data_IF_651672479920
#
_entry.id   IF_651672479920
#
_cell.length_a   1.000
_cell.length_b   1.000
_cell.length_c   1.000
_cell.angle_alpha   90.00
_cell.angle_beta   90.00
_cell.angle_gamma   90.00
#
_symmetry.space_group_name_H-M   'P 1'
#
loop_
_entity.id
_entity.type
_entity.pdbx_description
1 polymer ?
#
# COMPACT_ATOMS: atom_id res chain seq x y z
N UNK A 1 -40.95 41.66 40.47
CA UNK A 1 -39.48 42.25 39.30
C UNK A 1 -38.41 41.78 39.18
N UNK A 2 -38.44 40.34 40.30
CA UNK A 2 -36.93 39.23 39.81
C UNK A 2 -37.36 38.44 38.66
N UNK A 3 -38.66 38.02 38.63
CA UNK A 3 -38.26 37.15 37.09
C UNK A 3 -38.46 37.42 35.77
N UNK A 4 -38.78 39.16 36.13
CA UNK A 4 -38.72 39.96 34.66
C UNK A 4 -36.91 40.54 34.45
N UNK A 5 -36.29 40.51 35.36
CA UNK A 5 -34.98 40.77 35.02
C UNK A 5 -34.09 39.76 34.89
N UNK A 6 -34.75 38.35 35.30
CA UNK A 6 -34.43 37.29 34.16
C UNK A 6 -34.68 37.35 32.82
N UNK A 7 -36.03 37.35 32.83
CA UNK A 7 -36.35 37.27 31.66
C UNK A 7 -35.70 37.82 30.69
N UNK A 8 -35.23 39.45 30.71
CA UNK A 8 -34.57 40.56 30.36
C UNK A 8 -33.23 39.76 29.68
N UNK A 9 -32.73 39.43 30.84
CA UNK A 9 -31.26 38.61 31.13
C UNK A 9 -31.05 37.78 29.71
N UNK A 10 -32.22 36.86 30.17
CA UNK A 10 -32.39 35.61 28.72
C UNK A 10 -32.32 36.43 27.31
N UNK A 11 -32.97 37.26 27.27
CA UNK A 11 -33.90 37.96 25.59
C UNK A 11 -31.77 38.70 25.26
N UNK A 12 -31.14 39.54 26.14
CA UNK A 12 -30.49 39.78 26.11
C UNK A 12 -29.33 39.37 25.24
N UNK A 13 -29.09 37.39 25.83
CA UNK A 13 -28.09 36.45 25.83
C UNK A 13 -28.41 36.26 24.11
N UNK A 14 -29.74 35.95 24.19
CA UNK A 14 -30.43 35.84 22.90
C UNK A 14 -30.12 36.38 21.79
N UNK A 15 -30.22 37.96 21.75
CA UNK A 15 -29.82 39.07 20.81
C UNK A 15 -28.17 38.75 20.42
N UNK A 16 -27.51 38.60 21.43
CA UNK A 16 -26.04 39.05 21.13
C UNK A 16 -25.57 37.72 20.83
N UNK A 17 -26.10 36.54 21.18
CA UNK A 17 -25.87 35.19 20.52
C UNK A 17 -26.18 35.11 18.73
N UNK A 18 -27.85 35.82 18.37
CA UNK A 18 -28.08 35.79 17.17
C UNK A 18 -27.40 36.82 16.54
N UNK A 19 -26.91 38.44 16.58
CA UNK A 19 -26.11 39.05 15.92
C UNK A 19 -24.65 38.70 15.59
N UNK A 20 -24.30 37.65 17.09
CA UNK A 20 -23.10 36.88 16.47
C UNK A 20 -22.79 35.79 15.59
N UNK A 21 -23.41 35.31 15.25
CA UNK A 21 -24.12 34.58 13.99
C UNK A 21 -24.59 34.38 12.60
N UNK A 22 -25.23 35.75 12.93
CA UNK A 22 -25.17 36.99 11.85
C UNK A 22 -24.27 37.52 10.80
N UNK A 23 -22.92 38.07 11.91
CA UNK A 23 -21.92 38.67 11.16
C UNK A 23 -20.88 37.78 10.93
N UNK A 24 -20.47 36.56 11.69
CA UNK A 24 -20.16 35.68 11.19
C UNK A 24 -20.04 34.99 9.57
N UNK A 25 -21.57 35.22 9.20
CA UNK A 25 -21.57 34.67 7.54
C UNK A 25 -21.10 36.34 7.03
N UNK A 26 -20.35 36.76 6.48
CA UNK A 26 -20.46 37.33 5.17
C UNK A 26 -19.36 38.47 5.47
N UNK A 27 -18.05 38.72 5.05
CA UNK A 27 -17.32 39.23 4.40
C UNK A 27 -16.17 38.58 3.33
N UNK A 28 -16.69 38.38 2.41
CA UNK A 28 -15.33 38.19 1.57
C UNK A 28 -14.28 39.47 1.09
N UNK A 29 -12.93 40.09 1.19
CA UNK A 29 -12.12 40.37 0.34
C UNK A 29 -11.02 39.23 -0.09
N UNK A 30 -10.58 38.74 -1.09
CA UNK A 30 -10.43 39.30 -2.24
C UNK A 30 -9.07 40.13 -2.13
N UNK A 31 -7.83 38.79 -1.69
CA UNK A 31 -6.87 39.30 -2.52
C UNK A 31 -6.45 38.33 -3.31
N UNK A 32 -5.58 38.67 -4.87
CA UNK A 32 -5.25 37.09 -5.12
C UNK A 32 -3.68 37.26 -4.88
N UNK A 33 -3.45 35.75 -4.17
CA UNK A 33 -1.60 35.51 -4.62
C UNK A 33 -2.13 34.92 -6.16
N UNK A 34 -2.14 34.89 -7.06
CA UNK A 34 -1.73 34.21 -8.04
C UNK A 34 0.13 33.57 -7.93
N UNK A 35 0.32 31.66 -8.36
CA UNK A 35 1.14 31.39 -8.42
C UNK A 35 0.88 30.15 -7.99
N UNK A 36 -0.38 29.41 -7.89
CA UNK A 36 -0.54 28.20 -7.94
C UNK A 36 -0.64 27.15 -9.29
N UNK A 37 -0.27 27.23 -10.46
CA UNK A 37 -0.82 26.84 -11.89
C UNK A 37 -0.13 25.57 -11.35
N UNK A 38 -1.11 24.10 -11.33
CA UNK A 38 -0.74 22.85 -11.54
C UNK A 38 -1.86 21.79 -10.97
N UNK A 39 -3.28 22.03 -11.53
CA UNK A 39 -4.15 21.31 -11.49
C UNK A 39 -4.14 20.15 -12.37
N UNK A 40 -3.99 18.91 -12.03
CA UNK A 40 -3.16 17.75 -12.64
C UNK A 40 -4.72 17.52 -13.53
N UNK A 41 -5.25 17.75 -14.88
CA UNK A 41 -5.78 17.36 -15.08
C UNK A 41 -5.81 16.07 -15.98
N UNK A 42 -5.81 15.03 -15.39
CA UNK A 42 -6.69 13.71 -16.11
C UNK A 42 -7.87 13.25 -16.28
N UNK A 43 -8.02 13.09 -17.94
CA UNK A 43 -8.86 12.96 -18.54
C UNK A 43 -8.94 11.35 -18.47
N UNK A 44 -10.86 11.25 -17.06
CA UNK A 44 -11.04 9.36 -17.70
C UNK A 44 -10.77 9.04 -18.87
N UNK A 45 -10.41 8.23 -19.50
CA UNK A 45 -10.69 7.04 -20.90
C UNK A 45 -11.78 6.37 -20.75
N UNK A 46 -12.95 6.84 -21.12
CA UNK A 46 -14.43 6.34 -21.42
C UNK A 46 -14.17 5.01 -21.91
N UNK A 47 -14.78 3.91 -20.72
CA UNK A 47 -15.04 2.64 -21.88
C UNK A 47 -15.70 2.81 -22.66
N UNK A 48 -15.28 1.61 -24.06
CA UNK A 48 -16.35 1.69 -25.15
C UNK A 48 -17.60 1.54 -24.56
N UNK A 49 -18.58 1.79 -24.84
CA UNK A 49 -20.00 1.34 -24.80
C UNK A 49 -20.43 0.46 -25.55
N UNK A 50 -20.64 -0.57 -24.76
CA UNK A 50 -21.65 -1.72 -25.28
C UNK A 50 -22.74 -1.17 -25.83
N UNK A 51 -23.23 -1.30 -26.96
CA UNK A 51 -24.51 -0.67 -27.53
C UNK A 51 -25.02 -2.23 -27.68
N UNK A 52 -26.52 -2.87 -26.43
CA UNK A 52 -27.33 -3.57 -26.48
C UNK A 52 -28.35 -2.83 -26.81
N UNK A 53 -28.97 -2.85 -28.17
CA UNK A 53 -30.10 -2.69 -28.87
C UNK A 53 -30.44 -3.56 -29.84
N UNK A 54 -30.67 -4.50 -29.68
CA UNK A 54 -31.46 -5.78 -30.83
C UNK A 54 -32.93 -5.05 -31.18
N UNK A 55 -32.94 -5.33 -32.92
CA UNK A 55 -34.53 -5.15 -33.04
C UNK A 55 -34.61 -6.17 -34.17
N UNK A 56 -36.02 -6.91 -33.33
CA UNK A 56 -36.29 -7.84 -34.40
C UNK A 56 -36.63 -7.00 -35.81
N UNK A 57 -36.77 -7.61 -36.93
CA UNK A 57 -37.31 -7.58 -37.98
C UNK A 57 -37.68 -8.66 -39.03
N UNK A 58 -38.96 -9.51 -39.47
CA UNK A 58 -39.33 -9.94 -39.97
C UNK A 58 -38.85 -9.29 -41.65
N UNK A 59 -38.82 -10.43 -42.89
CA UNK A 59 -39.37 -10.50 -43.71
C UNK A 59 -37.83 -10.68 -45.19
N UNK A 60 -38.16 -11.40 -45.46
CA UNK A 60 -37.59 -11.85 -46.72
C UNK A 60 -37.43 -11.19 -48.10
N UNK A 61 -36.69 -10.90 -48.73
CA UNK A 61 -35.51 -10.68 -50.44
C UNK A 61 -34.67 -10.75 -50.06
N UNK A 62 -34.16 -11.65 -51.58
CA UNK A 62 -32.90 -12.02 -52.33
C UNK A 62 -32.44 -10.62 -52.78
N UNK A 63 -31.62 -10.21 -52.55
CA UNK A 63 -30.29 -9.67 -53.93
C UNK A 63 -29.21 -9.43 -53.64
N UNK A 64 -28.72 -9.92 -55.06
CA UNK A 64 -27.74 -10.12 -55.81
C UNK A 64 -26.16 -9.65 -55.42
N UNK A 65 -25.24 -10.87 -55.26
CA UNK A 65 -24.10 -10.10 -54.28
C UNK A 65 -22.96 -9.78 -55.90
N UNK A 66 -23.10 -8.38 -56.21
CA UNK A 66 -22.14 -8.20 -57.11
C UNK A 66 -22.51 -6.73 -57.01
N UNK A 67 -21.63 -5.95 -56.00
CA UNK A 67 -21.08 -4.13 -56.35
C UNK A 67 -21.17 -3.87 -55.18
N UNK A 68 -20.14 -3.93 -54.38
CA UNK A 68 -19.90 -2.68 -53.40
C UNK A 68 -18.67 -2.62 -53.38
N UNK A 69 -18.43 -1.30 -54.04
CA UNK A 69 -17.27 -0.25 -54.26
C UNK A 69 -16.82 0.55 -52.33
N UNK A 70 -16.16 0.10 -52.19
CA UNK A 70 -15.23 0.43 -50.38
C UNK A 70 -15.41 2.18 -50.80
N UNK A 71 -16.15 2.88 -50.35
CA UNK A 71 -16.47 4.29 -49.98
C UNK A 71 -15.52 4.45 -48.55
N UNK A 72 -15.33 5.81 -48.62
CA UNK A 72 -14.40 5.98 -47.19
C UNK A 72 -15.14 6.54 -46.52
N UNK A 73 -15.73 5.85 -45.36
CA UNK A 73 -16.49 6.36 -44.25
C UNK A 73 -15.52 8.26 -43.84
N UNK A 74 -16.86 9.06 -43.85
CA UNK A 74 -16.18 10.24 -42.93
C UNK A 74 -15.60 9.99 -41.49
N UNK A 75 -14.66 11.09 -41.17
CA UNK A 75 -14.36 10.83 -40.43
C UNK A 75 -15.22 11.34 -39.13
N UNK A 76 -15.53 10.94 -37.92
CA UNK A 76 -16.35 10.81 -36.78
C UNK A 76 -15.59 11.49 -35.73
N UNK A 77 -15.61 12.52 -36.03
CA UNK A 77 -15.26 14.01 -35.05
C UNK A 77 -15.67 13.63 -33.79
N UNK A 78 -15.01 13.14 -32.91
CA UNK A 78 -15.48 12.80 -31.20
C UNK A 78 -15.59 13.96 -30.86
N UNK A 79 -16.45 14.79 -29.96
CA UNK A 79 -16.62 15.61 -29.27
C UNK A 79 -15.13 16.23 -28.49
N UNK A 80 -14.80 17.26 -27.78
CA UNK A 80 -14.06 16.94 -26.93
C UNK A 80 -14.49 16.74 -25.51
N UNK A 81 -13.80 16.10 -25.14
CA UNK A 81 -14.56 15.93 -23.81
C UNK A 81 -14.43 17.03 -22.62
N UNK A 82 -15.50 17.66 -22.69
CA UNK A 82 -15.91 18.67 -21.31
C UNK A 82 -15.63 18.30 -20.07
N UNK A 83 -14.80 18.38 -18.86
CA UNK A 83 -14.75 17.94 -17.68
C UNK A 83 -15.39 18.34 -16.99
N UNK A 84 -16.33 17.20 -16.61
CA UNK A 84 -17.74 17.01 -15.47
C UNK A 84 -17.23 17.94 -14.62
N UNK A 85 -17.95 19.25 -13.97
CA UNK A 85 -18.28 19.75 -13.15
C UNK A 85 -17.83 18.91 -11.92
N UNK A 86 -17.30 18.70 -11.10
CA UNK A 86 -18.02 18.47 -9.72
C UNK A 86 -17.43 17.44 -8.57
N UNK A 87 -16.53 16.70 -9.53
CA UNK A 87 -15.34 15.27 -9.53
C UNK A 87 -14.53 15.70 -7.76
N UNK A 88 -14.40 15.77 -6.94
CA UNK A 88 -13.91 16.42 -5.91
C UNK A 88 -12.90 15.07 -5.02
N UNK A 89 -11.37 15.05 -5.91
CA UNK A 89 -11.10 14.10 -5.55
C UNK A 89 -10.24 13.81 -4.34
N UNK A 90 -10.04 13.64 -3.48
CA UNK A 90 -9.03 13.54 -2.95
C UNK A 90 -7.43 13.55 -2.73
N UNK A 91 -6.74 14.63 -2.83
CA UNK A 91 -5.69 14.94 -3.20
C UNK A 91 -4.72 14.67 -1.87
N UNK A 92 -4.26 13.17 -1.88
CA UNK A 92 -3.18 12.75 -0.92
C UNK A 92 -1.75 13.29 -0.22
N UNK A 93 -1.77 13.88 0.70
CA UNK A 93 -0.55 14.04 0.86
C UNK A 93 0.44 13.05 0.48
N UNK A 94 2.14 13.89 0.26
CA UNK A 94 2.81 13.54 -0.41
C UNK A 94 4.09 12.53 0.11
N UNK A 95 4.82 11.42 0.05
CA UNK A 95 4.87 10.32 0.73
C UNK A 95 6.42 10.67 1.68
N UNK A 96 6.94 12.06 1.55
CA UNK A 96 7.88 12.21 2.03
C UNK A 96 7.25 13.19 4.11
N UNK A 97 6.12 13.41 4.22
CA UNK A 97 5.70 13.87 5.06
C UNK A 97 4.71 12.43 5.87
N UNK A 98 4.63 11.62 5.55
CA UNK A 98 3.77 10.35 5.76
C UNK A 98 4.70 9.43 6.74
N UNK A 99 5.88 9.46 6.96
CA UNK A 99 7.18 8.53 7.58
C UNK A 99 7.25 9.25 8.71
N UNK A 100 7.41 10.41 8.79
CA UNK A 100 7.46 11.06 10.27
C UNK A 100 5.92 10.25 11.02
N UNK A 101 5.01 10.88 10.73
CA UNK A 101 4.16 10.61 11.45
C UNK A 101 3.32 9.57 11.63
N UNK A 102 4.34 8.47 11.13
CA UNK A 102 4.16 6.56 11.11
C UNK A 102 5.46 6.39 12.12
N UNK A 103 6.37 6.85 12.17
CA UNK A 103 7.55 7.08 12.95
C UNK A 103 7.08 6.91 14.67
N UNK A 104 5.74 8.19 15.01
CA UNK A 104 5.41 9.01 16.01
C UNK A 104 3.88 7.62 16.29
N UNK A 105 3.75 6.65 15.28
CA UNK A 105 2.71 5.32 15.36
C UNK A 105 3.24 4.27 16.22
N UNK A 106 4.59 3.54 15.45
CA UNK A 106 5.72 2.75 15.56
C UNK A 106 6.11 2.73 16.88
N UNK A 107 6.42 3.97 17.52
CA UNK A 107 7.24 4.08 18.59
C UNK A 107 6.27 4.23 19.58
N UNK A 108 4.66 4.40 19.64
CA UNK A 108 3.52 4.11 20.54
C UNK A 108 2.85 2.37 20.14
N UNK A 109 3.84 1.54 19.49
CA UNK A 109 3.75 0.34 19.29
C UNK A 109 5.05 0.11 20.35
N UNK A 110 4.43 0.16 21.60
CA UNK A 110 5.48 -0.18 23.11
C UNK A 110 5.80 -1.92 22.67
N UNK A 111 7.11 -1.62 21.62
CA UNK A 111 7.64 -3.14 22.20
C UNK A 111 7.98 -3.77 23.44
N UNK A 112 7.20 -4.40 23.56
CA UNK A 112 7.81 -5.64 24.85
C UNK A 112 8.95 -5.87 24.87
N UNK A 113 9.57 -6.32 23.76
CA UNK A 113 10.82 -6.80 22.89
C UNK A 113 11.61 -5.94 23.81
N UNK A 114 11.63 -4.79 23.40
CA UNK A 114 12.87 -3.47 23.35
C UNK A 114 12.94 -3.56 24.75
N UNK A 115 12.03 -2.96 26.00
CA UNK A 115 12.01 -3.28 27.33
C UNK A 115 12.17 -4.21 27.96
N UNK A 116 12.61 -5.47 27.82
CA UNK A 116 12.82 -6.92 27.81
C UNK A 116 14.28 -6.84 27.65
N UNK A 117 14.68 -6.39 26.47
CA UNK A 117 16.11 -6.31 26.27
C UNK A 117 16.79 -5.20 27.33
N UNK A 118 16.52 -4.45 27.49
CA UNK A 118 17.03 -2.85 27.74
C UNK A 118 17.39 -3.51 29.59
N UNK A 119 16.07 -4.27 29.97
CA UNK A 119 16.52 -4.43 31.37
C UNK A 119 16.92 -5.47 31.73
N UNK A 120 17.51 -6.78 30.74
CA UNK A 120 18.49 -7.52 30.93
C UNK A 120 20.32 -6.66 30.57
N UNK A 121 19.91 -6.08 29.78
CA UNK A 121 21.10 -5.47 29.91
C UNK A 121 21.86 -4.96 30.09
N UNK A 122 21.16 -3.46 30.88
CA UNK A 122 21.55 -2.78 31.72
C UNK A 122 21.63 -3.34 33.23
N UNK A 123 21.97 -4.95 33.77
CA UNK A 123 22.53 -5.01 34.64
C UNK A 123 23.98 -5.23 34.83
N UNK A 124 24.80 -4.80 35.81
CA UNK A 124 25.98 -4.79 36.17
C UNK A 124 26.91 -5.60 35.69
N UNK A 125 26.38 -6.44 35.90
CA UNK A 125 27.17 -7.96 34.95
C UNK A 125 26.65 -9.24 34.71
N UNK A 126 26.40 -9.65 33.57
CA UNK A 126 25.76 -10.44 32.98
C UNK A 126 26.21 -11.75 33.10
N UNK A 127 25.05 -12.49 33.03
CA UNK A 127 25.59 -13.89 33.63
C UNK A 127 25.06 -15.09 32.51
N UNK A 128 25.25 -16.25 32.14
CA UNK A 128 24.95 -16.65 31.08
C UNK A 128 23.17 -16.67 31.11
N UNK A 129 21.81 -17.48 32.62
CA UNK A 129 21.28 -16.93 32.64
C UNK A 129 20.25 -15.77 32.00
N UNK A 130 21.18 -14.30 32.00
CA UNK A 130 20.61 -13.34 31.36
C UNK A 130 21.18 -13.74 29.85
N UNK A 131 21.73 -14.12 29.35
CA UNK A 131 22.00 -14.07 27.97
C UNK A 131 20.73 -15.14 27.28
N UNK A 132 20.41 -16.15 27.81
CA UNK A 132 19.46 -16.93 27.45
C UNK A 132 18.11 -16.37 27.51
N UNK A 133 17.73 -15.23 28.92
CA UNK A 133 17.01 -14.33 28.52
C UNK A 133 16.67 -13.62 27.66
N UNK A 134 18.00 -13.06 26.74
CA UNK A 134 18.03 -12.37 25.66
C UNK A 134 17.74 -13.22 24.80
N UNK A 135 17.95 -14.00 24.45
CA UNK A 135 17.58 -15.28 22.75
C UNK A 135 16.10 -15.33 23.36
N UNK A 136 15.45 -15.83 24.27
CA UNK A 136 14.19 -16.10 24.38
C UNK A 136 13.28 -14.65 24.21
N UNK A 137 13.62 -13.74 24.83
CA UNK A 137 13.08 -12.35 24.41
C UNK A 137 12.86 -12.29 22.57
N UNK A 138 14.50 -12.39 21.95
CA UNK A 138 14.39 -12.49 21.12
C UNK A 138 13.01 -13.23 19.94
N UNK A 139 13.43 -14.83 20.47
CA UNK A 139 12.84 -15.62 19.65
C UNK A 139 10.79 -15.31 19.72
N UNK A 140 10.44 -14.99 21.01
CA UNK A 140 9.14 -14.57 21.40
C UNK A 140 8.57 -13.53 20.42
N UNK A 141 9.53 -12.70 20.00
CA UNK A 141 9.24 -11.44 19.24
C UNK A 141 9.31 -12.17 17.86
N UNK A 142 9.62 -13.71 17.35
CA UNK A 142 9.24 -13.96 15.67
C UNK A 142 10.58 -13.18 15.40
N UNK A 143 11.65 -13.06 15.74
CA UNK A 143 13.25 -12.92 14.79
C UNK A 143 13.66 -13.53 14.12
N UNK A 144 13.52 -15.25 14.69
CA UNK A 144 13.88 -16.74 14.19
C UNK A 144 14.82 -16.82 15.06
N UNK A 145 15.38 -18.11 15.03
CA UNK A 145 16.49 -18.74 15.79
C UNK A 145 18.24 -18.12 15.28
N UNK A 146 18.27 -18.62 14.10
CA UNK A 146 19.38 -18.07 13.31
C UNK A 146 19.96 -16.35 13.42
N UNK A 147 18.97 -15.50 13.02
CA UNK A 147 19.38 -14.10 13.42
C UNK A 147 19.11 -13.69 14.93
N UNK A 148 18.58 -14.62 15.68
CA UNK A 148 18.73 -14.40 17.47
C UNK A 148 20.18 -14.64 17.43
N UNK A 149 20.61 -15.89 17.42
CA UNK A 149 22.40 -16.46 17.56
C UNK A 149 23.00 -14.88 17.28
N UNK A 150 23.21 -14.75 16.36
CA UNK A 150 23.87 -13.93 15.62
C UNK A 150 23.89 -12.62 16.71
N UNK A 151 22.54 -11.96 16.97
CA UNK A 151 22.50 -10.95 17.17
C UNK A 151 23.18 -10.70 19.16
N UNK A 152 23.26 -12.21 19.47
CA UNK A 152 23.18 -12.62 20.72
C UNK A 152 24.64 -12.84 20.87
N UNK A 153 25.29 -12.92 20.07
CA UNK A 153 27.02 -13.61 20.11
C UNK A 153 27.45 -12.19 19.76
N UNK A 154 27.06 -11.19 18.98
CA UNK A 154 27.43 -9.65 18.47
C UNK A 154 27.42 -8.89 20.20
N UNK A 155 25.76 -8.49 20.67
CA UNK A 155 26.03 -8.27 21.74
C UNK A 155 26.88 -8.50 22.86
N UNK A 156 26.88 -9.89 22.96
CA UNK A 156 28.05 -10.26 23.62
C UNK A 156 29.66 -9.96 23.79
N UNK A 157 29.65 -10.27 22.48
CA UNK A 157 31.39 -9.58 21.77
C UNK A 157 31.21 -8.37 22.51
N UNK A 158 30.40 -7.54 22.00
CA UNK A 158 30.42 -5.80 21.96
C UNK A 158 30.39 -5.26 23.58
N UNK A 159 29.68 -6.01 24.14
CA UNK A 159 29.08 -5.61 25.42
C UNK A 159 30.58 -6.15 26.60
N UNK A 160 31.63 -6.77 26.45
CA UNK A 160 32.61 -7.27 27.20
C UNK A 160 33.34 -5.67 26.83
N UNK A 161 33.07 -5.06 25.25
CA UNK A 161 34.26 -3.63 25.18
C UNK A 161 33.65 -2.57 26.52
N UNK A 162 32.38 -3.03 25.94
CA UNK A 162 31.78 -1.81 26.86
C UNK A 162 30.97 -1.92 28.11
N UNK A 163 32.00 -3.09 29.18
CA UNK A 163 31.56 -2.92 30.65
C UNK A 163 31.35 -2.55 31.57
N UNK A 164 31.51 -0.92 31.13
CA UNK A 164 30.89 0.52 31.48
C UNK A 164 29.76 1.48 31.10
N UNK A 165 29.25 0.88 29.86
CA UNK A 165 28.32 1.56 28.67
C UNK A 165 26.39 1.78 29.65
N UNK A 166 26.45 3.06 29.18
CA UNK A 166 25.36 3.82 29.88
C UNK A 166 24.22 3.19 29.23
N UNK A 167 22.92 3.68 29.87
CA UNK A 167 21.56 2.44 28.95
C UNK A 167 21.68 2.95 27.70
N UNK A 168 21.71 4.45 26.82
CA UNK A 168 21.74 4.92 25.79
C UNK A 168 22.75 4.27 25.15
N UNK A 169 23.96 3.32 25.37
CA UNK A 169 25.10 2.78 24.75
C UNK A 169 24.82 1.49 24.23
N UNK A 170 23.62 0.75 25.60
CA UNK A 170 23.10 -0.02 25.25
C UNK A 170 22.23 -0.21 24.52
N UNK A 171 21.59 0.83 24.01
CA UNK A 171 19.96 1.25 23.44
C UNK A 171 20.81 1.17 21.78
N UNK A 172 21.52 2.15 22.39
CA UNK A 172 22.35 2.43 20.51
C UNK A 172 23.06 0.97 19.87
N UNK A 173 23.48 -0.01 20.63
CA UNK A 173 24.47 -1.28 20.25
C UNK A 173 23.27 -2.12 20.34
N UNK A 174 22.00 -2.07 20.38
CA UNK A 174 20.87 -3.19 20.40
C UNK A 174 20.33 -2.59 18.52
N UNK A 175 20.21 -1.43 18.59
CA UNK A 175 19.03 -0.74 17.37
C UNK A 175 20.40 -0.81 16.26
N UNK A 176 21.65 -0.99 16.46
CA UNK A 176 22.79 -0.87 15.65
C UNK A 176 22.93 -2.62 14.78
N UNK A 177 22.50 -3.77 16.29
CA UNK A 177 22.89 -5.05 16.04
C UNK A 177 21.52 -5.37 15.36
N UNK A 178 20.49 -4.77 15.19
CA UNK A 178 19.23 -5.11 14.60
C UNK A 178 19.03 -4.35 13.28
N UNK A 179 19.35 -3.08 13.15
CA UNK A 179 19.44 -2.65 11.44
C UNK A 179 20.68 -3.16 10.53
N UNK A 180 21.68 -3.79 11.28
CA UNK A 180 22.56 -4.96 10.71
C UNK A 180 22.12 -6.29 10.08
N UNK A 181 21.15 -6.98 11.24
CA UNK A 181 20.59 -7.90 10.52
C UNK A 181 19.26 -7.69 9.61
N UNK A 182 18.64 -6.59 9.78
CA UNK A 182 17.73 -6.14 8.55
C UNK A 182 18.46 -5.96 7.01
N UNK A 183 20.00 -5.73 7.15
CA UNK A 183 20.45 -5.58 6.07
C UNK A 183 20.00 -4.34 5.28
N UNK A 184 20.89 -3.00 5.96
CA UNK A 184 20.60 -1.66 5.60
C UNK A 184 20.82 -0.85 3.67
N UNK A 185 22.03 -2.15 3.45
CA UNK A 185 21.92 -2.06 1.90
C UNK A 185 21.16 -2.43 1.18
N UNK A 186 20.47 -3.28 1.43
CA UNK A 186 19.30 -3.55 0.32
C UNK A 186 18.64 -2.93 -0.19
N UNK A 187 18.44 -3.21 -1.69
CA UNK A 187 17.51 -2.02 -2.58
C UNK A 187 16.26 -2.04 -2.08
N UNK A 188 15.58 -1.27 -1.38
CA UNK A 188 14.04 -1.00 -0.98
C UNK A 188 13.14 -0.34 -2.57
N UNK A 189 13.77 0.52 -3.15
CA UNK A 189 13.36 1.22 -3.94
C UNK A 189 11.88 0.58 -4.48
N UNK A 190 10.82 0.94 -5.07
CA UNK A 190 9.67 0.82 -5.63
C UNK A 190 9.50 1.30 -7.22
N UNK A 191 9.69 -0.27 -7.74
CA UNK A 191 9.56 0.18 -9.53
C UNK A 191 8.54 0.29 -9.72
N UNK A 192 8.79 1.45 -9.83
CA UNK A 192 6.92 2.49 -10.48
C UNK A 192 7.26 3.48 -11.05
N UNK A 193 8.04 3.28 -11.93
CA UNK A 193 8.89 4.95 -12.77
C UNK A 193 8.18 4.06 -14.38
N UNK A 194 7.86 5.39 -14.91
CA UNK A 194 7.74 4.65 -16.47
C UNK A 194 9.13 4.54 -17.02
N UNK A 195 9.14 3.38 -18.35
CA UNK A 195 10.34 3.34 -18.16
C UNK A 195 10.22 2.33 -20.02
N UNK A 196 11.43 2.94 -20.90
CA UNK A 196 11.34 2.02 -21.80
C UNK A 196 9.70 1.75 -22.88
N UNK A 197 9.08 2.77 -23.04
CA UNK A 197 7.38 3.59 -23.62
C UNK A 197 6.23 2.70 -22.57
N UNK A 198 6.85 2.13 -21.63
CA UNK A 198 5.77 1.34 -21.43
C UNK A 198 5.40 1.35 -19.60
N UNK A 199 4.35 2.08 -18.66
CA UNK A 199 4.12 1.95 -17.59
C UNK A 199 5.30 0.83 -16.60
N UNK A 200 5.42 0.79 -15.59
CA UNK A 200 6.10 0.20 -14.36
C UNK A 200 5.05 -0.65 -14.24
N UNK A 201 5.17 -2.45 -14.30
CA UNK A 201 4.09 -3.38 -13.76
C UNK A 201 4.37 -3.79 -12.14
N UNK A 202 3.42 -3.72 -11.66
CA UNK A 202 3.51 -3.90 -9.79
C UNK A 202 2.68 -5.07 -10.09
N UNK A 203 2.62 -6.14 -9.66
CA UNK A 203 1.74 -7.50 -9.38
C UNK A 203 1.64 -7.27 -8.07
N UNK A 204 0.44 -7.74 -7.36
CA UNK A 204 0.33 -7.42 -5.56
C UNK A 204 -0.01 -8.98 -5.13
N UNK A 205 0.28 -9.63 -4.73
CA UNK A 205 0.07 -11.60 -4.56
C UNK A 205 0.17 -12.06 -3.40
N UNK A 206 -0.24 -12.55 -2.66
CA UNK A 206 -0.36 -13.33 -0.99
C UNK A 206 -1.84 -13.88 -0.91
N UNK A 207 -2.10 -14.13 0.65
CA UNK A 207 -2.99 -14.60 1.09
C UNK A 207 -4.27 -14.09 0.91
N UNK A 208 -5.32 -14.74 1.62
CA UNK A 208 -6.77 -13.54 1.61
C UNK A 208 -6.50 -13.45 3.55
N UNK A 209 -7.09 -12.60 3.67
CA UNK A 209 -7.37 -11.47 5.03
C UNK A 209 -5.45 -10.87 5.18
N UNK A 210 -4.52 -10.88 4.15
CA UNK A 210 -3.42 -10.39 4.50
C UNK A 210 -3.41 -8.93 3.91
N UNK A 211 -4.60 -8.36 3.38
CA UNK A 211 -5.15 -6.85 3.03
C UNK A 211 -4.51 -6.14 2.09
N UNK A 212 -4.01 -7.37 1.01
CA UNK A 212 -3.65 -7.28 -0.88
C UNK A 212 -4.37 -5.75 -1.38
N UNK A 213 -5.94 -5.92 -1.78
CA UNK A 213 -6.72 -5.11 -1.90
C UNK A 213 -6.27 -3.22 -1.31
N UNK A 214 -6.35 -3.81 -0.46
CA UNK A 214 -6.17 -2.41 0.69
C UNK A 214 -4.45 -1.65 0.35
N UNK A 215 -3.51 -2.71 0.69
CA UNK A 215 -2.48 -2.26 -0.08
C UNK A 215 -2.39 -2.14 -1.30
N UNK A 216 -2.90 -2.63 -2.34
CA UNK A 216 -2.73 -1.95 -3.82
C UNK A 216 -3.93 -0.26 -3.71
N UNK A 217 -4.35 -0.25 -3.04
CA UNK A 217 -4.93 0.96 -2.87
C UNK A 217 -4.35 2.13 -2.20
N UNK A 218 -3.69 1.85 -1.03
CA UNK A 218 -2.80 2.47 -0.30
C UNK A 218 -1.59 2.75 -1.10
N UNK A 219 -1.39 2.04 -2.46
CA UNK A 219 0.32 2.38 -3.07
C UNK A 219 -0.42 3.49 -3.85
N UNK A 220 -1.47 2.79 -4.91
CA UNK A 220 -1.89 4.07 -5.94
C UNK A 220 -2.23 5.31 -5.68
N UNK A 221 -2.74 5.41 -3.84
CA UNK A 221 -2.81 7.03 -2.76
C UNK A 221 -1.36 7.61 -3.15
N UNK A 222 -0.46 6.39 -2.75
CA UNK A 222 0.61 7.20 -2.51
C UNK A 222 1.52 7.73 -4.13
N UNK A 223 1.28 6.76 -4.63
CA UNK A 223 1.75 7.43 -5.85
C UNK A 223 0.84 8.58 -6.48
N UNK A 224 -0.50 8.68 -6.34
CA UNK A 224 -0.76 10.16 -6.72
C UNK A 224 -0.69 10.90 -5.88
N UNK A 225 -0.37 10.62 -4.44
CA UNK A 225 0.14 11.90 -3.78
C UNK A 225 1.23 12.64 -4.30
N UNK A 226 2.40 11.66 -4.58
CA UNK A 226 3.38 11.99 -5.52
C UNK A 226 3.43 12.47 -6.94
N UNK A 227 2.18 12.54 -7.33
CA UNK A 227 2.19 12.93 -8.77
C UNK A 227 2.11 12.18 -9.93
N UNK A 228 1.90 10.93 -9.33
CA UNK A 228 2.57 9.72 -10.49
C UNK A 228 0.41 9.52 -10.96
N UNK A 229 0.77 9.58 -12.38
CA UNK A 229 -0.47 8.51 -13.02
C UNK A 229 -0.34 7.24 -12.88
N UNK A 230 -1.80 6.55 -12.32
CA UNK A 230 -2.04 5.41 -11.92
C UNK A 230 -2.83 4.33 -12.63
N UNK A 231 -3.09 2.91 -13.01
CA UNK A 231 -3.59 2.46 -13.62
C UNK A 231 -3.96 1.10 -12.51
N UNK A 232 -4.74 0.66 -12.06
CA UNK A 232 -5.76 -0.16 -11.27
C UNK A 232 -6.23 -1.53 -12.08
N UNK A 233 -5.56 -3.04 -11.57
CA UNK A 233 -6.60 -4.26 -12.66
C UNK A 233 -6.87 -5.12 -11.31
N UNK A 234 -8.03 -5.13 -11.60
CA UNK A 234 -9.18 -6.47 -10.58
C UNK A 234 -8.57 -7.42 -11.12
N UNK A 235 -7.81 -8.24 -10.67
CA UNK A 235 -7.71 -9.48 -10.99
C UNK A 235 -7.92 -10.61 -9.95
N UNK A 236 -8.18 -10.46 -8.58
CA UNK A 236 -8.93 -10.63 -8.21
C UNK A 236 -10.33 -11.34 -8.36
N UNK A 237 -10.72 -12.02 -9.93
CA UNK A 237 -12.04 -12.05 -10.44
C UNK A 237 -12.60 -13.28 -9.61
N UNK A 238 -11.99 -13.78 -8.51
CA UNK A 238 -13.40 -14.62 -7.75
C UNK A 238 -13.94 -14.15 -6.78
N UNK A 239 -13.31 -12.81 -6.60
CA UNK A 239 -14.52 -12.17 -5.33
C UNK A 239 -14.98 -10.68 -5.65
N UNK A 240 -15.97 -10.67 -6.36
CA UNK A 240 -16.59 -9.30 -6.50
C UNK A 240 -16.52 -8.17 -5.95
N UNK A 241 -16.93 -8.40 -4.90
CA UNK A 241 -16.39 -7.76 -3.64
C UNK A 241 -15.07 -7.28 -3.59
N UNK A 242 -14.10 -7.87 -4.20
CA UNK A 242 -12.46 -7.13 -4.06
C UNK A 242 -12.84 -6.24 -5.16
N UNK A 243 -13.10 -7.09 -6.30
CA UNK A 243 -13.19 -5.79 -7.86
C UNK A 243 -14.11 -4.45 -7.18
N UNK A 244 -15.37 -4.72 -6.75
CA UNK A 244 -15.75 -3.48 -6.46
C UNK A 244 -15.02 -2.27 -4.98
N UNK A 245 -14.43 -3.17 -3.78
CA UNK A 245 -13.78 -2.79 -2.92
C UNK A 245 -12.43 -1.91 -3.56
N UNK A 246 -11.69 -2.38 -4.70
CA UNK A 246 -10.61 -2.08 -5.25
C UNK A 246 -11.11 -0.73 -6.34
N UNK A 247 -11.91 -0.72 -7.03
CA UNK A 247 -12.75 0.69 -8.21
C UNK A 247 -12.83 1.76 -6.79
N UNK A 248 -13.66 1.21 -5.61
CA UNK A 248 -13.99 2.81 -5.03
C UNK A 248 -12.93 3.10 -4.32
N UNK A 249 -11.41 2.39 -4.13
CA UNK A 249 -10.23 2.73 -4.27
C UNK A 249 -9.52 3.80 -4.84
N UNK A 250 -9.81 3.28 -5.94
CA UNK A 250 -9.31 3.91 -7.20
C UNK A 250 -10.01 5.59 -7.55
N UNK A 251 -11.40 5.06 -7.36
CA UNK A 251 -12.69 6.28 -7.14
C UNK A 251 -12.14 7.61 -6.36
N UNK A 252 -11.69 7.05 -5.46
CA UNK A 252 -11.52 7.98 -4.69
C UNK A 252 -10.40 9.08 -4.39
N UNK A 253 -9.26 8.74 -5.53
CA UNK A 253 -8.46 9.57 -5.59
C UNK A 253 -7.91 9.32 -7.59
N UNK A 254 -8.96 9.34 -7.88
CA UNK A 254 -9.12 9.53 -9.85
C UNK A 254 -9.03 9.01 -10.28
N UNK A 255 -8.53 7.22 -10.25
CA UNK A 255 -7.51 6.19 -10.79
C UNK A 255 -8.11 5.31 -11.31
N UNK A 256 -8.07 4.79 -12.68
CA UNK A 256 -9.05 4.12 -13.75
C UNK A 256 -8.95 2.64 -12.85
N UNK A 257 -9.68 1.63 -12.74
CA UNK A 257 -10.12 0.47 -12.25
C UNK A 257 -10.26 -0.67 -13.34
N UNK A 258 -9.44 -1.35 -14.14
CA UNK A 258 -9.79 -2.13 -15.30
C UNK A 258 -10.39 -3.13 -14.24
N UNK A 259 -11.42 -4.01 -15.12
CA UNK A 259 -12.37 -5.23 -14.00
C UNK A 259 -12.58 -5.69 -15.37
N UNK A 260 -12.71 -7.38 -14.84
CA UNK A 260 -13.77 -8.02 -15.69
C UNK A 260 -14.55 -8.44 -15.09
N UNK A 261 -15.54 -9.30 -16.03
CA UNK A 261 -17.09 -10.26 -16.05
C UNK A 261 -16.27 -10.82 -14.58
N UNK A 262 -17.26 -11.19 -13.73
CA UNK A 262 -17.15 -12.21 -12.13
C UNK A 262 -16.93 -13.24 -12.39
N UNK A 263 -15.82 -14.17 -11.83
CA UNK A 263 -15.35 -15.65 -12.44
C UNK A 263 -14.82 -15.79 -13.78
N UNK A 264 -14.35 -14.44 -14.32
CA UNK A 264 -13.52 -14.24 -15.70
C UNK A 264 -12.07 -14.70 -15.17
N UNK A 265 -11.18 -14.75 -16.38
CA UNK A 265 -9.56 -14.88 -16.51
C UNK A 265 -8.95 -13.73 -15.76
N UNK A 266 -8.46 -14.33 -14.28
CA UNK A 266 -7.37 -12.87 -14.12
C UNK A 266 -6.16 -12.46 -14.97
N UNK A 267 -5.87 -13.51 -15.57
CA UNK A 267 -5.07 -13.32 -16.89
C UNK A 267 -5.22 -12.15 -17.60
N UNK A 268 -6.74 -12.51 -18.05
CA UNK A 268 -6.89 -11.51 -19.05
C UNK A 268 -7.22 -10.16 -18.38
N UNK A 269 -7.89 -9.87 -17.24
CA UNK A 269 -8.52 -8.43 -16.89
C UNK A 269 -6.59 -8.16 -16.61
N UNK A 270 -5.59 -8.88 -16.10
CA UNK A 270 -4.10 -8.25 -15.76
C UNK A 270 -3.33 -7.47 -17.32
N UNK A 271 -3.66 -8.01 -18.31
CA UNK A 271 -3.62 -7.74 -19.82
C UNK A 271 -3.73 -6.89 -20.60
N UNK A 272 -5.39 -6.52 -20.23
CA UNK A 272 -6.00 -5.26 -20.85
C UNK A 272 -5.94 -4.31 -19.74
N UNK A 273 -5.49 -4.60 -18.29
CA UNK A 273 -5.13 -3.52 -17.51
C UNK A 273 -3.71 -2.18 -17.94
N UNK A 274 -3.06 -3.91 -18.30
CA UNK A 274 -1.37 -2.94 -18.90
C UNK A 274 -1.85 -2.41 -19.88
N UNK A 275 -2.38 -3.40 -21.18
CA UNK A 275 -2.75 -2.26 -22.40
C UNK A 275 -3.16 -0.97 -22.41
N UNK A 276 -4.15 -0.99 -20.70
CA UNK A 276 -5.02 0.31 -21.09
C UNK A 276 -3.70 1.53 -20.34
N UNK A 277 -2.58 0.46 -19.10
CA UNK A 277 -1.77 1.42 -18.84
C UNK A 277 -1.10 2.26 -20.00
N UNK A 278 -0.82 1.54 -20.93
CA UNK A 278 0.40 1.74 -21.99
C UNK A 278 -0.36 2.87 -22.68
N UNK A 279 -1.68 2.40 -23.08
CA UNK A 279 -2.50 3.80 -24.02
C UNK A 279 -2.59 4.57 -23.53
N UNK A 280 -2.76 4.62 -22.12
CA UNK A 280 -3.02 5.99 -21.27
C UNK A 280 -1.94 6.95 -20.92
N UNK A 281 -0.35 5.87 -20.98
CA UNK A 281 1.03 6.64 -21.20
C UNK A 281 1.43 6.72 -19.42
N UNK A 282 0.69 6.08 -18.62
CA UNK A 282 0.81 6.48 -17.25
C UNK A 282 2.02 6.13 -17.05
N UNK A 283 2.65 6.07 -15.44
CA UNK A 283 3.83 5.72 -14.92
C UNK A 283 3.86 4.35 -14.41
N UNK A 284 2.20 4.07 -13.86
CA UNK A 284 2.36 2.64 -12.95
C UNK A 284 0.76 2.04 -13.21
N UNK A 285 0.81 0.82 -13.38
CA UNK A 285 -0.44 -0.20 -13.66
C UNK A 285 -0.29 -1.52 -12.08
N UNK A 286 -1.34 -1.39 -11.23
CA UNK A 286 -0.83 -1.85 -10.20
C UNK A 286 -2.00 -3.36 -10.07
N UNK A 287 -1.60 -4.36 -10.07
CA UNK A 287 -2.81 -5.60 -10.52
C UNK A 287 -2.97 -5.96 -9.43
N UNK A 288 -4.15 -6.29 -8.60
CA UNK A 288 -4.29 -7.15 -7.66
C UNK A 288 -4.86 -8.53 -7.75
N UNK A 289 -4.67 -9.28 -7.06
CA UNK A 289 -4.41 -10.83 -7.21
C UNK A 289 -5.32 -12.29 -6.49
N UNK A 290 -6.09 -12.65 -7.23
CA UNK A 290 -6.30 -13.22 -5.77
C UNK A 290 -5.25 -14.24 -4.85
N UNK A 291 -5.96 -14.87 -3.37
CA UNK A 291 -5.02 -15.19 -2.42
C UNK A 291 -5.70 -16.46 -2.03
N UNK A 292 -6.46 -17.53 -3.02
CA UNK A 292 -6.82 -18.53 -1.69
C UNK A 292 -6.14 -19.72 -1.89
N UNK A 293 -5.25 -19.61 -0.89
CA UNK A 293 -3.73 -20.85 -0.54
C UNK A 293 -4.39 -22.16 -0.32
N UNK A 294 -5.79 -22.33 -0.32
CA UNK A 294 -6.03 -23.82 0.22
C UNK A 294 -5.96 -24.44 -0.78
N UNK A 295 -5.66 -24.08 -2.10
CA UNK A 295 -5.28 -25.17 -2.90
C UNK A 295 -4.20 -24.51 -3.89
N UNK A 296 -2.40 -25.12 -3.17
CA UNK A 296 -1.75 -24.82 -3.41
C UNK A 296 -1.02 -24.62 -4.78
N UNK A 297 -1.32 -25.41 -5.51
CA UNK A 297 -1.14 -25.99 -6.84
C UNK A 297 -1.87 -25.17 -8.09
N UNK A 298 -3.33 -25.09 -7.27
CA UNK A 298 -4.15 -24.19 -8.56
C UNK A 298 -3.99 -22.84 -8.46
N UNK A 299 -3.55 -22.12 -7.13
CA UNK A 299 -3.36 -20.58 -7.19
C UNK A 299 -1.79 -20.45 -7.81
N UNK A 300 -1.12 -21.18 -7.41
CA UNK A 300 0.39 -20.86 -8.09
C UNK A 300 0.58 -21.29 -9.69
N UNK A 301 -0.20 -21.91 -10.10
CA UNK A 301 0.06 -21.98 -11.74
C UNK A 301 -1.06 -20.68 -12.65
N UNK A 302 -1.97 -20.06 -11.02
CA UNK A 302 -3.24 -19.46 -12.04
C UNK A 302 -2.13 -17.59 -11.56
N UNK A 303 -0.88 -17.50 -10.69
CA UNK A 303 -0.11 -16.35 -10.43
C UNK A 303 1.06 -16.43 -11.59
N UNK A 304 1.51 -17.93 -11.96
CA UNK A 304 2.21 -18.15 -13.07
C UNK A 304 1.80 -17.42 -14.24
N UNK A 305 0.50 -17.87 -14.52
CA UNK A 305 -0.41 -17.66 -15.73
C UNK A 305 -0.36 -16.24 -15.83
N UNK A 306 -0.89 -15.23 -15.20
CA UNK A 306 -0.89 -13.80 -14.94
C UNK A 306 0.42 -13.57 -15.26
N UNK A 307 1.55 -13.59 -14.44
CA UNK A 307 3.08 -13.21 -15.16
C UNK A 307 2.90 -13.56 -16.34
N UNK A 308 3.10 -14.58 -16.72
CA UNK A 308 3.50 -14.57 -18.16
C UNK A 308 2.59 -13.97 -19.62
N UNK A 309 1.16 -13.92 -18.86
CA UNK A 309 0.20 -13.07 -19.72
C UNK A 309 0.77 -11.31 -19.86
N UNK A 310 0.45 -11.46 -18.73
CA UNK A 310 1.05 -9.56 -18.90
C UNK A 310 2.88 -9.40 -19.42
N UNK A 311 3.83 -10.56 -19.26
CA UNK A 311 5.02 -10.07 -19.93
C UNK A 311 4.78 -10.06 -20.96
N UNK A 312 3.99 -10.47 -21.90
CA UNK A 312 3.50 -10.23 -23.84
C UNK A 312 3.40 -8.22 -23.88
N UNK A 313 3.59 -7.84 -23.27
CA UNK A 313 4.10 -6.44 -22.80
C UNK A 313 5.26 -5.75 -22.43
N UNK A 314 6.53 -6.49 -21.70
CA UNK A 314 7.03 -6.45 -21.13
C UNK A 314 7.55 -6.98 -19.77
N UNK A 315 8.55 -7.11 -19.26
CA UNK A 315 8.84 -8.00 -18.11
C UNK A 315 7.97 -7.27 -16.91
N UNK A 316 7.38 -8.10 -16.03
CA UNK A 316 6.99 -7.43 -14.60
C UNK A 316 7.97 -6.85 -13.87
N UNK A 317 7.90 -5.72 -13.38
CA UNK A 317 9.27 -4.48 -12.67
C UNK A 317 8.71 -5.04 -11.44
N UNK A 318 7.99 -5.16 -10.12
CA UNK A 318 8.00 -5.26 -9.61
C UNK A 318 6.64 -6.59 -8.88
N UNK A 319 6.98 -7.52 -8.35
CA UNK A 319 5.75 -8.72 -7.51
C UNK A 319 6.30 -8.31 -6.34
N UNK A 320 4.79 -7.79 -5.57
CA UNK A 320 4.90 -7.52 -4.27
C UNK A 320 3.78 -8.58 -2.97
N UNK A 321 4.32 -9.17 -2.57
CA UNK A 321 3.81 -10.25 -1.58
C UNK A 321 3.34 -9.66 -0.32
N UNK A 322 2.14 -9.72 -0.08
CA UNK A 322 1.48 -8.90 1.11
C UNK A 322 1.90 -10.12 2.15
N UNK A 323 2.46 -9.82 3.13
CA UNK A 323 1.97 -10.62 4.35
C UNK A 323 1.30 -10.23 5.57
N UNK A 324 0.88 -10.86 6.90
CA UNK A 324 0.50 -10.69 7.73
C UNK A 324 1.59 -10.28 8.91
N UNK A 325 1.60 -9.73 9.59
CA UNK A 325 2.83 -9.60 10.68
C UNK A 325 2.54 -10.15 11.93
N UNK A 326 1.16 -10.58 12.27
CA UNK A 326 0.32 -11.52 13.31
C UNK A 326 0.72 -13.32 12.74
N UNK A 327 0.55 -13.32 10.99
CA UNK A 327 1.00 -14.56 10.75
C UNK A 327 2.73 -15.61 11.91
N UNK A 328 3.48 -14.90 11.96
CA UNK A 328 4.65 -15.29 12.51
C UNK A 328 5.71 -16.23 11.36
N UNK A 329 6.11 -17.31 11.89
CA UNK A 329 6.86 -18.42 11.25
C UNK A 329 5.67 -19.03 9.81
N UNK A 330 4.79 -18.83 9.89
CA UNK A 330 4.24 -19.38 9.11
C UNK A 330 3.95 -18.34 7.94
N UNK A 331 4.05 -17.27 8.26
CA UNK A 331 4.04 -16.28 6.88
C UNK A 331 5.25 -16.44 6.18
N UNK A 332 6.69 -16.96 6.72
CA UNK A 332 7.98 -17.48 6.42
C UNK A 332 8.15 -18.52 5.57
N UNK A 333 7.00 -19.27 5.64
CA UNK A 333 7.01 -20.66 5.04
C UNK A 333 6.12 -20.11 3.86
N UNK A 334 4.75 -19.01 3.85
CA UNK A 334 4.00 -18.95 3.01
C UNK A 334 4.77 -17.96 1.84
N UNK A 335 5.65 -16.73 2.12
CA UNK A 335 6.56 -16.27 1.68
C UNK A 335 7.72 -17.12 0.95
N UNK A 336 8.26 -18.17 1.04
CA UNK A 336 9.13 -19.16 0.24
C UNK A 336 8.49 -19.99 -0.95
N UNK A 337 6.62 -20.18 -1.01
CA UNK A 337 6.03 -20.92 -2.17
C UNK A 337 5.88 -20.03 -2.79
N UNK A 338 5.13 -18.88 -2.49
CA UNK A 338 4.90 -17.50 -3.68
C UNK A 338 5.92 -16.89 -4.30
N UNK A 339 7.41 -17.12 -3.65
CA UNK A 339 8.61 -16.69 -3.81
C UNK A 339 8.75 -17.52 -5.20
N UNK A 340 9.05 -19.07 -4.83
CA UNK A 340 9.26 -19.83 -5.70
C UNK A 340 8.18 -20.01 -7.00
N UNK A 341 7.06 -19.50 -7.34
CA UNK A 341 6.08 -19.47 -7.97
C UNK A 341 6.24 -18.05 -8.86
N UNK A 342 6.28 -17.21 -8.52
CA UNK A 342 6.12 -15.41 -9.16
C UNK A 342 7.40 -14.67 -9.28
N UNK A 343 8.17 -15.66 -9.17
CA UNK A 343 9.70 -14.43 -8.35
C UNK A 343 9.21 -12.92 -7.49
N UNK A 344 9.24 -13.64 -6.42
CA UNK A 344 8.67 -12.17 -5.82
C UNK A 344 10.22 -11.09 -5.28
N UNK A 345 9.71 -10.07 -5.54
CA UNK A 345 11.00 -9.12 -5.71
C UNK A 345 10.84 -8.05 -4.32
N UNK A 346 9.51 -7.71 -3.87
CA UNK A 346 9.70 -7.57 -2.61
C UNK A 346 8.31 -7.86 -1.98
N UNK A 347 8.73 -7.34 -0.43
CA UNK A 347 7.68 -7.64 0.87
C UNK A 347 6.92 -6.55 1.37
N UNK A 348 5.50 -6.71 1.98
CA UNK A 348 4.75 -5.73 2.27
C UNK A 348 4.40 -6.46 3.67
N UNK A 349 4.61 -5.69 4.64
CA UNK A 349 4.39 -6.14 6.03
C UNK A 349 2.98 -5.35 6.75
N UNK A 350 1.68 -6.16 6.33
CA UNK A 350 0.67 -5.21 7.23
C UNK A 350 0.37 -5.81 8.94
N UNK A 351 -0.67 -4.85 9.11
CA UNK A 351 -1.14 -4.91 10.86
C UNK A 351 0.14 -5.05 11.80
N UNK A 352 1.01 -4.23 11.41
CA UNK A 352 2.57 -4.27 12.63
C UNK A 352 1.59 -3.50 13.89
N UNK A 353 1.21 -2.42 13.84
CA UNK A 353 0.39 -2.04 14.61
C UNK A 353 -0.75 -2.90 15.60
N UNK A 354 -0.95 -4.05 15.68
CA UNK A 354 -1.66 -5.12 16.36
C UNK A 354 -0.60 -5.43 17.15
N UNK A 355 0.92 -6.34 16.75
CA UNK A 355 1.58 -6.89 17.17
C UNK A 355 2.79 -7.03 17.57
N UNK A 356 3.14 -7.56 18.62
CA UNK A 356 4.24 -7.66 19.25
C UNK A 356 5.45 -8.04 18.58
N UNK A 357 5.43 -8.90 17.76
CA UNK A 357 5.68 -9.82 16.72
C UNK A 357 6.15 -9.24 15.57
N UNK A 358 7.28 -8.03 15.74
CA UNK A 358 8.06 -7.08 14.91
C UNK A 358 9.26 -7.88 14.24
N UNK A 359 9.57 -8.84 14.87
CA UNK A 359 10.54 -9.69 14.35
C UNK A 359 10.64 -10.25 12.75
N UNK A 360 9.15 -10.90 12.47
CA UNK A 360 8.86 -11.09 11.45
C UNK A 360 10.07 -11.07 10.52
N UNK A 361 9.87 -9.63 10.04
CA UNK A 361 10.85 -9.02 8.62
C UNK A 361 11.84 -9.13 9.16
N UNK A 362 12.74 -9.73 10.07
CA UNK A 362 14.11 -10.36 9.94
C UNK A 362 14.28 -11.76 9.19
N UNK A 363 13.15 -12.30 9.87
CA UNK A 363 13.14 -14.26 9.19
C UNK A 363 12.58 -14.40 8.04
N UNK A 364 12.30 -13.05 7.24
CA UNK A 364 11.67 -13.26 6.04
C UNK A 364 12.90 -12.90 5.35
N UNK A 365 13.43 -11.49 5.47
CA UNK A 365 14.40 -11.19 5.14
C UNK A 365 15.76 -11.95 4.55
N UNK A 366 16.15 -12.40 6.13
CA UNK A 366 17.26 -13.83 5.62
C UNK A 366 16.82 -14.97 5.03
N UNK A 367 15.43 -15.69 5.36
CA UNK A 367 14.87 -16.52 4.68
C UNK A 367 14.85 -16.60 2.86
N UNK A 368 14.50 -15.63 2.77
CA UNK A 368 14.31 -15.39 1.20
C UNK A 368 15.36 -14.46 0.09
N UNK A 369 15.63 -13.64 1.23
CA UNK A 369 16.94 -12.75 0.51
C UNK A 369 16.13 -11.71 0.00
N UNK A 370 14.91 -11.35 0.13
CA UNK A 370 13.55 -10.59 -0.35
C UNK A 370 13.70 -9.50 0.20
N UNK A 371 13.98 -8.14 0.28
CA UNK A 371 13.54 -6.95 1.10
C UNK A 371 12.26 -6.71 1.46
N UNK A 372 11.90 -6.15 2.80
CA UNK A 372 10.28 -5.53 3.11
C UNK A 372 11.02 -4.20 2.56
N UNK A 373 9.47 -3.80 1.71
CA UNK A 373 9.59 -2.63 1.09
C UNK A 373 9.28 -1.56 1.58
N UNK A 374 7.89 -2.05 1.91
CA UNK A 374 6.51 -1.41 2.53
C UNK A 374 6.14 -2.09 4.05
N UNK A 375 5.56 -1.24 4.51
CA UNK A 375 5.25 -1.83 6.27
C UNK A 375 3.64 -0.61 6.18
N UNK A 376 2.57 -1.25 6.50
CA UNK A 376 1.09 -0.95 7.15
C UNK A 376 1.15 -0.90 8.24
N UNK A 377 0.79 0.38 9.06
CA UNK A 377 0.67 0.29 10.05
C UNK A 377 -0.39 1.27 10.88
N UNK A 378 -1.44 0.74 10.68
CA UNK A 378 -3.29 0.92 10.34
C UNK A 378 -4.09 0.69 9.45
N UNK A 379 -5.23 1.05 9.91
CA UNK A 379 -6.35 0.68 8.64
C UNK A 379 -6.51 2.12 7.90
N UNK A 380 -6.08 3.34 8.16
CA UNK A 380 -6.38 4.37 7.39
C UNK A 380 -5.88 4.16 6.57
N UNK A 381 -6.14 4.97 5.37
CA UNK A 381 -6.21 5.30 4.13
C UNK A 381 -4.35 5.57 3.76
N UNK A 382 -4.19 6.36 4.65
CA UNK A 382 -2.40 7.14 4.85
C UNK A 382 -1.56 6.06 5.77
N UNK A 383 -1.81 4.71 6.26
CA UNK A 383 -1.55 4.32 6.76
C UNK A 383 -0.38 3.30 6.41
N UNK A 384 0.69 3.47 5.21
CA UNK A 384 1.34 2.65 4.31
C UNK A 384 2.58 3.64 4.41
N UNK A 385 3.79 2.66 4.79
CA UNK A 385 4.97 3.69 4.63
C UNK A 385 6.25 2.79 4.09
N UNK A 386 7.46 3.50 3.28
CA UNK A 386 8.18 2.56 2.63
C UNK A 386 9.10 2.16 4.73
N UNK A 387 9.76 1.14 4.21
CA UNK A 387 9.99 0.30 5.55
C UNK A 387 11.82 0.88 5.47
N UNK A 388 11.85 1.31 6.56
CA UNK A 388 13.42 2.09 6.86
C UNK A 388 13.82 1.21 8.22
N UNK A 389 15.03 0.48 7.96
CA UNK A 389 15.65 -0.46 8.89
C UNK A 389 15.82 0.11 9.85
N UNK A 390 16.61 1.62 10.39
CA UNK A 390 16.94 2.21 11.54
C UNK A 390 16.19 2.41 12.28
N UNK A 391 14.74 3.23 11.42
CA UNK A 391 13.71 3.56 12.10
C UNK A 391 13.14 2.90 12.70
N UNK A 392 12.70 1.61 12.02
CA UNK A 392 12.31 0.13 12.67
C UNK A 392 13.25 -0.46 13.71
N UNK A 393 14.23 -0.49 13.45
CA UNK A 393 14.77 -0.79 14.87
C UNK A 393 14.54 0.02 16.09
N UNK A 394 14.53 1.36 15.94
CA UNK A 394 14.85 2.12 16.82
C UNK A 394 13.21 2.06 17.29
N UNK A 395 11.95 1.99 16.92
CA UNK A 395 10.72 1.75 16.41
C UNK A 395 10.56 0.14 18.33
N UNK A 396 11.59 -0.98 17.33
CA UNK A 396 11.31 -1.74 18.11
C UNK A 396 12.15 -1.62 19.29
N UNK A 397 13.11 -0.71 19.56
CA UNK A 397 13.99 -0.92 21.04
C UNK A 397 12.91 0.17 21.98
N UNK A 398 12.41 1.58 21.13
CA UNK A 398 11.42 2.24 22.03
C UNK A 398 12.33 3.27 22.21
N UNK A 399 11.83 4.48 22.28
CA UNK A 399 12.23 5.43 23.05
C UNK A 399 12.59 5.66 24.30
N UNK A 400 13.89 6.38 25.26
CA UNK A 400 14.07 6.37 26.42
C UNK A 400 13.04 7.14 27.05
#
# INVERSE_FOLDING_TARGET
>A
MEFVLIALAILVVALVTGISLLVGRGRRTLRLDSDAAAGTTLTRPRPPAADTETPVRTGATAVDPASLEEAPAPPVELPPAEPEPGLVFDTPLPSAGRLVRLRSRLARSQSSLGRGLLTVLAREKLTEDDWEEVEETLLAADVGVAATTQIVQRLRTQSLVLATASGTQLRDLVVRELTAVLGPDLDRRLRTDRHDGRPAVVLVVGVNGAGKTTTVGKIARVLVGDGKSVVLGAADTFRAAAADQLETWGERVGVLTVRGREGGDPASVAFEAVRTGIEGEVDAVIVDTAGRLHTKSGLMDELGKVKRVVEKHGPVDEVLLVLDATTGQNGVVQARVFTEAVDVTGVVLTKLDGTAKGGIVVAVQRELGIPVKLIGLGEGPDDLAPFEPEAFAEALVGNA
#
